data_IF_196491533353
#
_entry.id   IF_196491533353
#
_cell.length_a   1.000
_cell.length_b   1.000
_cell.length_c   1.000
_cell.angle_alpha   90.00
_cell.angle_beta   90.00
_cell.angle_gamma   90.00
#
_symmetry.space_group_name_H-M   'P 1'
#
loop_
_entity.id
_entity.type
_entity.pdbx_description
1 polymer ?
#
# COMPACT_ATOMS: atom_id res chain seq x y z
N UNK A 1 -41.77 -15.96 -21.32
CA UNK A 1 -41.70 -14.78 -21.08
C UNK A 1 -40.57 -14.63 -19.76
N UNK A 2 -39.37 -13.50 -20.32
CA UNK A 2 -38.07 -13.62 -19.74
C UNK A 2 -37.95 -13.16 -18.44
N UNK A 3 -37.51 -14.40 -17.21
CA UNK A 3 -37.11 -13.66 -15.83
C UNK A 3 -35.61 -13.55 -16.34
N UNK A 4 -35.28 -12.20 -16.92
CA UNK A 4 -33.56 -11.50 -16.80
C UNK A 4 -33.55 -11.67 -15.42
N UNK A 5 -32.34 -11.90 -15.20
CA UNK A 5 -31.41 -11.85 -14.27
C UNK A 5 -30.68 -10.17 -13.88
N UNK A 6 -31.62 -9.84 -13.24
CA UNK A 6 -31.41 -8.47 -12.71
C UNK A 6 -30.25 -8.70 -11.49
N UNK A 7 -29.26 -8.77 -12.11
CA UNK A 7 -27.92 -8.50 -11.10
C UNK A 7 -27.81 -7.45 -10.68
N UNK A 8 -28.48 -7.07 -9.06
CA UNK A 8 -28.26 -5.99 -8.18
C UNK A 8 -26.76 -6.70 -7.84
N UNK A 9 -25.48 -6.30 -7.98
CA UNK A 9 -24.38 -6.51 -7.17
C UNK A 9 -24.81 -5.19 -6.39
N UNK A 10 -24.97 -4.54 -5.50
CA UNK A 10 -25.20 -3.54 -4.90
C UNK A 10 -23.43 -3.02 -4.88
N UNK A 11 -23.05 -2.40 -5.48
CA UNK A 11 -21.92 -1.00 -5.32
C UNK A 11 -22.04 -0.83 -3.82
N UNK A 12 -20.96 -1.12 -3.03
CA UNK A 12 -20.39 -0.91 -2.14
C UNK A 12 -21.09 0.85 -1.58
N UNK A 13 -21.83 0.55 -0.25
CA UNK A 13 -22.49 2.38 -0.44
C UNK A 13 -21.08 2.96 0.10
N UNK A 14 -21.14 4.15 -0.42
CA UNK A 14 -20.08 4.88 -0.19
C UNK A 14 -19.70 5.22 1.38
N UNK A 15 -21.03 5.41 2.27
CA UNK A 15 -20.40 5.09 3.68
C UNK A 15 -19.91 4.40 4.50
N UNK A 16 -20.02 2.64 3.69
CA UNK A 16 -19.21 1.68 4.55
C UNK A 16 -17.48 2.21 4.22
N UNK A 17 -17.39 2.52 3.05
CA UNK A 17 -16.18 2.65 2.23
C UNK A 17 -15.31 4.39 3.43
N UNK A 18 -16.37 4.98 3.51
CA UNK A 18 -15.91 6.20 4.07
C UNK A 18 -15.67 5.86 5.70
N UNK A 19 -16.28 4.82 6.16
CA UNK A 19 -16.41 4.38 7.25
C UNK A 19 -15.02 3.98 7.60
N UNK A 20 -14.53 2.39 6.92
CA UNK A 20 -13.76 1.73 6.43
C UNK A 20 -12.36 2.99 6.11
N UNK A 21 -12.28 3.72 5.54
CA UNK A 21 -11.28 4.40 5.14
C UNK A 21 -10.98 5.42 6.61
N UNK A 22 -12.14 6.10 6.95
CA UNK A 22 -11.89 7.22 8.31
C UNK A 22 -10.83 5.83 9.70
N UNK A 23 -11.26 5.26 9.65
CA UNK A 23 -11.07 4.10 10.98
C UNK A 23 -9.46 3.76 10.53
N UNK A 24 -9.19 3.26 9.74
CA UNK A 24 -7.79 3.02 8.78
C UNK A 24 -6.65 4.53 8.97
N UNK A 25 -7.28 5.25 8.68
CA UNK A 25 -6.48 6.75 8.26
C UNK A 25 -6.18 6.78 9.66
N UNK A 26 -7.06 6.96 11.28
CA UNK A 26 -7.44 6.59 11.97
C UNK A 26 -5.78 5.79 12.78
N UNK A 27 -5.97 4.50 12.64
CA UNK A 27 -5.18 3.89 13.75
C UNK A 27 -4.07 3.96 12.91
N UNK A 28 -3.82 3.92 11.54
CA UNK A 28 -2.10 4.32 10.85
C UNK A 28 -1.76 5.43 11.19
N UNK A 29 -2.66 7.03 11.68
CA UNK A 29 -1.68 7.60 12.23
C UNK A 29 -1.74 7.78 13.55
N UNK A 30 -2.27 6.74 14.41
CA UNK A 30 -2.01 6.53 15.65
C UNK A 30 -0.81 5.93 16.14
N UNK A 31 -0.50 5.34 15.16
CA UNK A 31 0.80 4.70 14.77
C UNK A 31 2.13 5.58 15.52
N UNK A 32 2.93 5.24 16.14
CA UNK A 32 4.24 5.27 16.79
C UNK A 32 5.33 6.08 15.26
N UNK A 33 5.87 4.65 15.08
CA UNK A 33 6.69 4.70 13.87
C UNK A 33 6.20 5.10 12.64
N UNK A 34 5.23 5.40 12.06
CA UNK A 34 4.82 5.81 10.84
C UNK A 34 4.68 5.44 9.85
N UNK A 35 5.62 3.66 10.12
CA UNK A 35 5.28 2.31 9.28
C UNK A 35 4.71 1.27 9.78
N UNK A 36 3.76 0.28 9.09
CA UNK A 36 2.74 -0.27 9.89
C UNK A 36 2.28 -1.49 8.39
N UNK A 37 3.11 -2.74 8.62
CA UNK A 37 2.71 -3.42 7.77
C UNK A 37 1.40 -3.92 7.72
N UNK A 38 1.20 -4.46 6.76
CA UNK A 38 -0.61 -4.86 6.87
C UNK A 38 -0.85 -6.29 7.93
N UNK A 39 0.31 -7.41 7.52
CA UNK A 39 0.65 -8.55 8.12
C UNK A 39 1.60 -8.12 9.16
N UNK A 40 1.81 -9.04 10.37
CA UNK A 40 2.96 -9.01 10.82
C UNK A 40 3.72 -10.62 10.80
N UNK A 41 5.21 -9.62 10.49
CA UNK A 41 6.34 -10.70 10.59
C UNK A 41 6.74 -11.12 11.66
N UNK A 42 6.52 -10.69 12.60
CA UNK A 42 7.16 -10.51 14.32
C UNK A 42 6.19 -11.67 14.77
N UNK A 43 6.09 -12.83 15.51
CA UNK A 43 5.26 -13.31 16.33
C UNK A 43 4.50 -12.45 17.62
N UNK A 44 5.62 -11.57 18.26
CA UNK A 44 5.17 -10.46 19.28
C UNK A 44 4.38 -9.50 18.65
N UNK A 45 4.25 -9.14 17.75
CA UNK A 45 3.51 -7.76 17.23
C UNK A 45 2.17 -8.22 16.71
N UNK A 46 1.28 -7.28 16.17
CA UNK A 46 0.38 -7.25 15.33
C UNK A 46 0.20 -6.51 13.50
N UNK A 47 -0.39 -7.26 12.74
CA UNK A 47 -0.12 -6.34 11.13
C UNK A 47 -1.29 -5.18 11.42
N UNK A 48 -1.77 -4.01 10.17
CA UNK A 48 -2.36 -3.72 10.64
C UNK A 48 -4.04 -3.95 10.43
N UNK A 49 -3.93 -5.53 9.41
CA UNK A 49 -5.45 -5.86 8.92
C UNK A 49 -5.80 -6.50 10.93
N UNK A 50 -5.10 -6.91 11.62
CA UNK A 50 -5.48 -7.64 13.03
C UNK A 50 -5.79 -6.79 14.06
N UNK A 51 -4.45 -5.41 14.20
CA UNK A 51 -5.12 -4.39 14.69
C UNK A 51 -6.54 -3.79 14.55
N UNK A 52 -7.37 -3.71 13.01
CA UNK A 52 -7.99 -2.96 12.52
C UNK A 52 -9.12 -3.71 12.88
N UNK A 53 -9.24 -5.44 12.85
CA UNK A 53 -10.17 -6.18 13.26
C UNK A 53 -10.62 -6.08 15.22
N UNK A 54 -9.15 -5.80 15.69
CA UNK A 54 -9.47 -6.00 17.32
C UNK A 54 -10.09 -4.00 17.17
N UNK A 55 -9.91 -2.96 16.98
CA UNK A 55 -10.39 -2.07 17.04
C UNK A 55 -12.02 -1.94 16.52
N UNK A 56 -12.18 -2.43 15.57
CA UNK A 56 -13.68 -2.53 15.15
C UNK A 56 -14.29 -3.71 15.93
N UNK A 57 -14.20 -4.55 16.46
CA UNK A 57 -14.58 -5.42 17.80
C UNK A 57 -14.80 -4.59 19.15
N UNK A 58 -13.88 -3.61 19.39
CA UNK A 58 -14.03 -2.80 20.88
C UNK A 58 -14.50 -1.48 20.11
N UNK A 59 -15.01 -1.07 18.69
CA UNK A 59 -15.85 0.14 18.58
C UNK A 59 -17.20 -0.57 18.30
N UNK A 60 -17.43 -1.84 18.23
CA UNK A 60 -18.65 -2.18 18.20
C UNK A 60 -19.24 -3.24 19.44
N UNK A 61 -17.95 -2.89 20.64
CA UNK A 61 -18.47 -3.37 22.04
C UNK A 61 -18.63 -4.99 21.89
N UNK A 62 -17.85 -5.67 20.95
CA UNK A 62 -18.32 -6.92 21.24
C UNK A 62 -16.53 -7.31 21.13
N UNK A 63 -16.53 -8.52 21.56
CA UNK A 63 -15.54 -9.80 21.36
C UNK A 63 -15.09 -10.03 19.65
N UNK A 64 -13.85 -10.82 19.78
CA UNK A 64 -13.64 -11.28 18.12
C UNK A 64 -15.06 -12.25 17.49
N UNK A 65 -15.07 -13.34 18.43
CA UNK A 65 -15.98 -13.86 18.08
C UNK A 65 -17.20 -13.98 18.25
N UNK A 66 -17.72 -12.64 18.52
CA UNK A 66 -18.97 -11.70 18.36
C UNK A 66 -19.10 -11.33 17.39
N UNK A 67 -17.97 -10.65 17.03
CA UNK A 67 -17.72 -9.75 15.93
C UNK A 67 -17.29 -10.61 14.51
N UNK A 68 -17.17 -11.92 14.54
CA UNK A 68 -17.00 -12.56 13.05
C UNK A 68 -18.38 -12.46 12.17
N UNK A 69 -19.19 -12.57 12.61
CA UNK A 69 -20.47 -12.64 11.86
C UNK A 69 -20.88 -11.26 11.12
N UNK A 70 -20.54 -10.03 11.89
CA UNK A 70 -20.42 -8.97 11.69
C UNK A 70 -19.36 -8.25 10.76
N UNK A 71 -18.23 -8.98 10.57
CA UNK A 71 -17.44 -8.69 9.54
C UNK A 71 -17.65 -9.73 8.21
N UNK A 72 -18.50 -10.83 8.27
CA UNK A 72 -18.79 -11.32 7.03
C UNK A 72 -20.01 -10.55 6.13
N UNK A 73 -20.61 -10.04 6.84
CA UNK A 73 -21.59 -9.25 6.78
C UNK A 73 -21.31 -7.85 6.32
N UNK A 74 -20.26 -7.42 6.69
CA UNK A 74 -19.44 -6.15 5.59
C UNK A 74 -19.08 -6.84 4.59
N UNK A 75 -18.13 -7.63 4.80
CA UNK A 75 -17.19 -8.16 3.36
C UNK A 75 -18.15 -8.25 2.56
N UNK A 76 -19.94 -8.53 2.94
CA UNK A 76 -20.90 -9.26 1.57
C UNK A 76 -20.94 -7.75 0.81
N UNK A 77 -21.19 -6.82 2.13
CA UNK A 77 -21.62 -5.33 1.50
C UNK A 77 -20.78 -4.71 0.67
N UNK A 78 -19.39 -5.16 1.31
CA UNK A 78 -18.33 -4.56 0.50
C UNK A 78 -17.96 -5.43 -0.74
N UNK A 79 -18.68 -6.84 -1.25
CA UNK A 79 -18.51 -7.20 -2.37
C UNK A 79 -16.93 -8.38 -2.51
N UNK A 80 -16.59 -7.82 -1.30
CA UNK A 80 -15.16 -8.37 -1.13
C UNK A 80 -14.61 -8.53 0.01
N UNK A 81 -13.27 -9.61 0.32
CA UNK A 81 -12.91 -9.63 1.86
C UNK A 81 -12.49 -8.48 1.85
N UNK A 82 -12.24 -8.08 3.52
CA UNK A 82 -12.00 -6.45 3.94
C UNK A 82 -10.40 -6.97 3.45
N UNK A 83 -9.52 -7.64 3.74
CA UNK A 83 -8.25 -8.01 3.69
C UNK A 83 -7.72 -7.64 2.03
N UNK A 84 -8.32 -7.99 1.61
CA UNK A 84 -8.34 -7.26 0.42
C UNK A 84 -8.63 -6.48 -0.31
N UNK A 85 -9.87 -5.73 -0.04
CA UNK A 85 -9.98 -4.17 -0.11
C UNK A 85 -9.27 -3.20 0.62
N UNK A 86 -8.29 -3.41 1.86
CA UNK A 86 -7.67 -2.69 1.83
C UNK A 86 -6.23 -2.88 1.52
N UNK A 87 -5.85 -3.69 0.50
CA UNK A 87 -4.69 -4.57 -0.18
C UNK A 87 -5.52 -3.26 -1.36
N UNK A 88 -6.05 -3.86 -1.74
CA UNK A 88 -6.50 -3.62 -3.69
C UNK A 88 -7.23 -1.77 -3.53
N UNK A 89 -7.99 -1.28 -2.78
CA UNK A 89 -8.86 -0.67 -2.90
C UNK A 89 -8.69 0.51 -1.97
N UNK A 90 -8.56 0.56 -0.32
CA UNK A 90 -8.11 1.60 0.08
C UNK A 90 -7.03 2.89 -0.21
N UNK A 91 -6.55 2.49 -0.40
CA UNK A 91 -5.37 3.44 -1.01
C UNK A 91 -5.67 4.52 -2.24
N UNK A 92 -6.42 4.07 -3.23
CA UNK A 92 -6.76 4.28 -4.31
C UNK A 92 -8.37 4.96 -4.02
N UNK A 93 -8.70 4.68 -3.35
CA UNK A 93 -10.17 5.58 -2.94
C UNK A 93 -9.87 6.44 -1.72
N UNK A 94 -8.46 6.03 -1.23
CA UNK A 94 -8.53 7.47 -0.34
C UNK A 94 -7.75 8.33 -1.32
N UNK A 95 -6.43 7.96 -2.11
CA UNK A 95 -6.36 8.98 -3.48
C UNK A 95 -7.55 9.84 -4.07
N UNK A 96 -8.53 9.30 -4.26
CA UNK A 96 -9.47 10.15 -4.68
C UNK A 96 -10.29 10.89 -4.09
N UNK A 97 -10.74 10.82 -2.55
CA UNK A 97 -11.36 11.59 -1.37
C UNK A 97 -9.93 12.75 -0.80
N UNK A 98 -8.86 12.56 -1.31
CA UNK A 98 -7.97 13.69 -0.90
C UNK A 98 -7.55 14.39 -2.15
N UNK A 99 -7.86 14.21 -3.46
CA UNK A 99 -7.62 14.80 -4.15
C UNK A 99 -6.20 14.62 -5.33
N UNK A 100 -5.67 13.38 -5.14
CA UNK A 100 -4.29 12.78 -5.38
C UNK A 100 -3.57 13.19 -4.56
N UNK A 101 -3.66 13.61 -3.42
CA UNK A 101 -2.96 13.83 -2.39
C UNK A 101 -2.91 12.73 -1.20
N UNK A 102 -1.88 11.98 -0.90
CA UNK A 102 -2.20 10.82 0.17
C UNK A 102 -1.57 11.23 0.86
N UNK A 103 -2.49 10.97 2.22
CA UNK A 103 -1.62 10.80 4.03
C UNK A 103 -1.07 9.69 3.98
N UNK A 104 -1.65 8.99 3.56
CA UNK A 104 -1.30 7.48 3.94
C UNK A 104 -0.63 7.42 2.44
N UNK A 105 0.90 6.29 2.58
CA UNK A 105 1.02 5.57 1.33
C UNK A 105 1.13 4.42 1.46
N UNK A 106 0.75 3.42 0.53
CA UNK A 106 1.03 2.34 0.72
C UNK A 106 2.12 1.80 -0.47
N UNK A 107 3.38 1.49 0.25
CA UNK A 107 4.23 0.80 -0.31
C UNK A 107 4.19 -1.10 -0.25
N UNK A 108 3.65 -1.51 -1.28
CA UNK A 108 3.40 -2.84 -1.98
C UNK A 108 4.14 -3.25 -3.13
N UNK A 109 4.24 -4.42 -3.10
CA UNK A 109 5.29 -5.40 -4.20
C UNK A 109 4.56 -5.56 -4.96
N UNK A 110 2.84 -5.38 -5.45
CA UNK A 110 2.18 -5.42 -6.85
C UNK A 110 2.52 -6.64 -7.18
N UNK A 111 2.11 -8.15 -6.67
CA UNK A 111 2.49 -9.44 -7.34
C UNK A 111 1.93 -9.32 -8.68
N UNK A 112 2.66 -10.06 -9.53
CA UNK A 112 2.14 -10.44 -10.83
C UNK A 112 1.14 -11.50 -11.19
N UNK A 113 1.12 -12.20 -10.24
CA UNK A 113 0.02 -13.19 -10.31
C UNK A 113 -1.45 -13.01 -9.16
N UNK A 114 -2.11 -13.73 -9.87
CA UNK A 114 -3.51 -13.82 -8.61
C UNK A 114 -3.54 -13.96 -6.94
N UNK A 115 -1.87 -14.25 -6.77
CA UNK A 115 -1.39 -13.95 -5.28
C UNK A 115 -1.73 -12.88 -4.71
N UNK A 116 -1.30 -13.02 -3.13
CA UNK A 116 -1.18 -12.37 -2.03
C UNK A 116 -0.43 -11.60 -2.37
N UNK A 117 0.21 -10.32 -2.39
CA UNK A 117 0.92 -8.90 -2.31
C UNK A 117 2.71 -9.66 -1.32
N UNK A 118 3.61 -10.13 -2.12
CA UNK A 118 5.01 -10.39 -0.93
C UNK A 118 4.56 -9.38 0.18
N UNK A 119 4.70 -8.03 0.01
CA UNK A 119 4.64 -7.13 0.47
C UNK A 119 3.46 -5.83 1.01
N UNK A 120 2.64 -5.71 2.16
CA UNK A 120 1.98 -4.18 1.76
C UNK A 120 2.50 -3.69 2.96
N UNK A 121 3.37 -2.47 2.89
CA UNK A 121 3.10 -1.12 4.22
C UNK A 121 2.36 -0.16 4.00
N UNK A 122 2.37 0.09 4.77
CA UNK A 122 1.40 1.56 5.10
C UNK A 122 2.16 2.64 6.00
N UNK A 123 2.84 3.55 4.73
CA UNK A 123 3.01 4.95 5.79
C UNK A 123 2.73 6.17 5.65
N UNK A 124 3.12 6.82 6.77
CA UNK A 124 1.86 8.15 7.11
C UNK A 124 2.96 9.40 6.42
N UNK A 125 2.92 10.12 5.53
CA UNK A 125 3.85 10.87 4.69
C UNK A 125 4.06 11.89 5.47
N UNK A 126 3.50 12.37 6.52
CA UNK A 126 4.44 13.29 7.58
C UNK A 126 5.57 12.72 8.33
N UNK A 127 5.65 11.57 8.32
CA UNK A 127 6.53 11.16 8.94
C UNK A 127 8.11 9.97 8.01
N UNK A 128 7.79 10.77 6.78
CA UNK A 128 8.70 10.69 5.72
C UNK A 128 9.85 10.90 6.41
N UNK A 129 10.99 10.35 6.31
CA UNK A 129 12.55 11.09 6.19
C UNK A 129 13.37 10.39 6.06
N UNK A 130 14.93 10.77 6.22
CA UNK A 130 15.64 10.19 5.47
C UNK A 130 16.16 8.64 5.57
N UNK A 131 15.87 8.01 7.04
CA UNK A 131 15.69 6.95 7.51
C UNK A 131 14.80 6.18 7.13
N UNK A 132 13.22 6.30 6.08
CA UNK A 132 12.69 5.95 5.57
C UNK A 132 12.75 4.63 5.25
N UNK A 133 13.54 4.75 4.31
CA UNK A 133 13.59 3.70 3.08
C UNK A 133 14.83 2.71 3.84
N UNK A 134 15.89 3.10 4.80
CA UNK A 134 17.09 1.86 5.41
C UNK A 134 15.84 1.11 6.57
N UNK A 135 14.53 1.94 7.04
CA UNK A 135 13.79 1.03 8.26
C UNK A 135 13.47 0.76 7.17
N UNK A 136 12.69 0.81 6.09
CA UNK A 136 11.97 -0.51 6.09
C UNK A 136 12.36 -1.52 5.28
N UNK A 137 13.94 -1.65 5.10
CA UNK A 137 14.93 -2.78 4.33
C UNK A 137 14.64 -3.77 5.95
N UNK A 138 15.75 -2.76 7.20
CA UNK A 138 16.09 -3.57 8.00
C UNK A 138 15.11 -4.24 9.07
N UNK A 139 14.06 -3.19 9.12
CA UNK A 139 13.02 -3.71 10.11
C UNK A 139 11.88 -4.84 9.62
N UNK A 140 11.66 -4.90 8.32
CA UNK A 140 10.56 -5.29 7.66
C UNK A 140 11.10 -6.46 6.62
N UNK A 141 11.70 -5.59 5.25
CA UNK A 141 12.28 -6.44 4.36
C UNK A 141 13.30 -7.71 4.72
N UNK A 142 14.24 -7.44 4.94
CA UNK A 142 15.32 -8.32 5.44
C UNK A 142 14.86 -9.37 6.23
N UNK A 143 13.95 -9.45 7.70
CA UNK A 143 13.61 -10.45 8.59
C UNK A 143 12.26 -11.08 7.62
N UNK A 144 11.53 -10.43 6.69
CA UNK A 144 10.39 -10.90 5.90
C UNK A 144 11.32 -12.42 4.63
N UNK A 145 12.31 -11.66 4.21
CA UNK A 145 13.14 -12.50 3.15
C UNK A 145 13.57 -13.75 4.17
N UNK A 146 13.87 -13.81 5.09
CA UNK A 146 14.67 -15.09 6.48
C UNK A 146 13.93 -15.78 6.97
N UNK A 147 12.49 -15.45 7.05
CA UNK A 147 11.28 -16.17 7.48
C UNK A 147 10.88 -17.09 6.13
N UNK A 148 10.72 -16.27 4.67
CA UNK A 148 10.32 -16.81 3.48
C UNK A 148 11.48 -17.97 3.33
N UNK A 149 12.51 -17.84 3.58
CA UNK A 149 13.82 -18.74 3.14
C UNK A 149 13.72 -19.87 4.25
N UNK A 150 13.91 -19.22 5.28
CA UNK A 150 13.59 -20.82 6.48
C UNK A 150 12.33 -21.73 5.89
N UNK A 151 11.01 -21.15 5.78
CA UNK A 151 10.01 -21.48 5.83
C UNK A 151 10.07 -22.76 3.80
N UNK A 152 10.80 -21.82 3.20
CA UNK A 152 11.32 -23.04 1.70
C UNK A 152 12.26 -24.02 2.39
N UNK A 153 13.09 -23.93 2.97
CA UNK A 153 14.09 -24.95 4.02
C UNK A 153 13.06 -25.90 4.53
N UNK A 154 12.19 -25.83 5.46
CA UNK A 154 11.16 -26.55 6.03
C UNK A 154 10.56 -27.67 5.60
N UNK A 155 9.50 -27.26 3.99
CA UNK A 155 9.18 -27.42 3.22
C UNK A 155 7.72 -27.59 3.64
N UNK A 156 7.42 -26.80 4.77
CA UNK A 156 5.99 -26.84 5.47
C UNK A 156 4.93 -25.73 4.70
N UNK A 157 5.21 -25.04 3.58
CA UNK A 157 4.40 -24.16 3.32
C UNK A 157 2.95 -24.99 2.37
N UNK A 158 2.02 -24.35 3.31
CA UNK A 158 0.26 -24.20 2.26
C UNK A 158 0.33 -23.57 1.22
N UNK A 159 0.40 -24.26 -0.13
CA UNK A 159 1.19 -23.75 -1.33
C UNK A 159 -0.11 -22.27 -1.80
N UNK A 160 -0.79 -22.27 -1.19
CA UNK A 160 -2.09 -21.33 -1.90
C UNK A 160 -1.97 -19.89 -1.65
N UNK A 161 -2.12 -19.28 -0.10
CA UNK A 161 -1.82 -18.01 0.89
C UNK A 161 -0.44 -17.34 0.67
N UNK A 162 0.96 -17.57 -0.12
CA UNK A 162 2.00 -17.25 0.48
C UNK A 162 2.59 -16.68 -0.95
N UNK A 163 3.28 -15.63 -1.04
CA UNK A 163 4.05 -15.02 -2.05
C UNK A 163 5.19 -15.34 -2.62
N UNK A 164 5.27 -16.02 -3.62
CA UNK A 164 6.56 -16.91 -3.99
C UNK A 164 7.50 -15.95 -3.50
N UNK A 165 8.70 -16.62 -2.96
CA UNK A 165 9.42 -15.88 -2.43
C UNK A 165 10.42 -15.27 -3.75
N UNK A 166 10.41 -16.20 -4.90
CA UNK A 166 11.36 -15.37 -5.94
C UNK A 166 11.08 -13.72 -5.98
N UNK A 167 9.17 -13.45 -5.45
CA UNK A 167 9.11 -12.12 -5.82
C UNK A 167 9.43 -11.24 -5.03
N UNK A 168 9.48 -11.35 -3.63
CA UNK A 168 10.25 -10.93 -2.88
C UNK A 168 11.33 -10.80 -2.94
N UNK A 169 12.27 -11.55 -3.40
CA UNK A 169 13.72 -11.37 -3.78
C UNK A 169 13.70 -10.30 -5.07
N UNK A 170 12.94 -10.71 -5.94
CA UNK A 170 12.92 -9.53 -7.35
C UNK A 170 12.64 -8.35 -6.39
N UNK A 171 11.42 -8.04 -5.73
CA UNK A 171 11.28 -6.70 -5.12
C UNK A 171 12.28 -6.45 -4.46
N UNK A 172 12.61 -6.97 -3.34
CA UNK A 172 13.86 -6.29 -2.45
C UNK A 172 15.20 -5.96 -3.37
N UNK A 173 15.57 -6.74 -4.87
CA UNK A 173 16.50 -6.43 -5.57
C UNK A 173 16.16 -4.95 -6.27
N UNK A 174 15.15 -4.53 -6.46
CA UNK A 174 14.14 -3.68 -6.88
C UNK A 174 14.65 -2.31 -5.82
N UNK A 175 14.11 -2.44 -4.89
CA UNK A 175 14.26 -1.63 -3.78
C UNK A 175 15.87 -1.37 -3.45
N UNK A 176 16.70 -2.24 -3.52
CA UNK A 176 18.11 -1.74 -3.37
C UNK A 176 18.39 -1.11 -4.50
N UNK A 177 18.27 -1.45 -5.62
CA UNK A 177 18.31 -0.24 -6.73
C UNK A 177 17.99 0.92 -6.67
N UNK A 178 17.05 1.38 -6.22
CA UNK A 178 16.53 2.51 -5.65
C UNK A 178 16.89 3.33 -4.41
N UNK A 179 17.25 2.39 -2.80
CA UNK A 179 18.27 3.24 -2.52
C UNK A 179 19.45 3.15 -2.81
N UNK A 180 20.78 2.67 -3.68
CA UNK A 180 21.44 3.56 -4.54
C UNK A 180 21.57 4.38 -5.45
N UNK A 181 19.93 4.93 -5.77
CA UNK A 181 19.61 5.80 -6.67
C UNK A 181 19.01 5.10 -7.98
N UNK A 182 18.19 5.74 -8.35
CA UNK A 182 17.53 5.19 -9.77
C UNK A 182 18.23 5.42 -10.86
N UNK A 183 18.01 4.26 -12.22
CA UNK A 183 18.69 5.25 -13.60
C UNK A 183 16.84 5.38 -14.29
N UNK A 184 15.68 5.20 -13.88
CA UNK A 184 14.90 5.20 -14.10
C UNK A 184 13.49 5.09 -12.86
N UNK A 185 12.67 6.30 -13.03
CA UNK A 185 11.64 6.86 -12.05
C UNK A 185 10.69 6.07 -13.02
N UNK A 186 9.55 5.28 -11.79
CA UNK A 186 7.95 4.59 -12.61
C UNK A 186 7.35 5.65 -12.86
N UNK A 187 6.38 5.00 -13.56
CA UNK A 187 5.19 6.24 -13.91
C UNK A 187 4.56 6.72 -12.69
N UNK A 188 4.00 7.24 -12.25
CA UNK A 188 2.83 7.87 -10.85
C UNK A 188 1.70 7.87 -11.34
N UNK A 189 1.28 7.86 -12.93
CA UNK A 189 -0.13 7.48 -13.69
C UNK A 189 -0.35 6.50 -13.38
N UNK A 190 0.12 5.42 -12.53
CA UNK A 190 -0.47 4.12 -12.60
C UNK A 190 -0.82 4.40 -10.82
N UNK A 191 -0.16 5.49 -10.25
CA UNK A 191 -0.20 5.19 -8.79
C UNK A 191 -1.56 6.15 -8.72
N UNK A 192 -2.21 7.19 -9.10
CA UNK A 192 -2.87 8.48 -8.27
C UNK A 192 -4.30 7.91 -9.29
N UNK A 193 -4.25 7.20 -10.38
CA UNK A 193 -5.73 7.32 -11.00
C UNK A 193 -5.92 8.39 -12.03
N UNK A 194 -6.20 8.73 -12.99
CA UNK A 194 -6.01 9.78 -13.90
C UNK A 194 -6.49 11.37 -13.88
N UNK A 195 -6.72 11.53 -11.73
CA UNK A 195 -7.20 12.51 -11.37
C UNK A 195 -6.49 13.45 -11.09
N UNK A 196 -5.56 13.39 -10.53
CA UNK A 196 -4.28 15.06 -10.01
C UNK A 196 -4.15 15.88 -10.14
N UNK A 197 -5.03 16.70 -10.14
CA UNK A 197 -5.44 18.12 -10.96
C UNK A 197 -4.19 18.62 -11.25
N UNK A 198 -3.70 19.10 -11.95
CA UNK A 198 -2.74 20.10 -13.03
C UNK A 198 -2.77 21.16 -11.82
N UNK A 199 -1.68 21.57 -11.49
CA UNK A 199 -1.85 23.14 -10.64
C UNK A 199 -1.24 24.06 -11.43
N UNK A 200 -2.00 25.19 -11.03
CA UNK A 200 -1.41 26.59 -12.88
C UNK A 200 0.22 26.84 -12.28
N UNK A 201 0.47 27.02 -13.41
CA UNK A 201 2.10 27.50 -13.59
C UNK A 201 3.16 26.62 -14.08
N UNK A 202 4.15 27.11 -14.53
CA UNK A 202 5.27 26.22 -15.67
C UNK A 202 6.55 25.81 -14.54
N UNK A 203 6.09 25.95 -13.44
CA UNK A 203 6.44 24.93 -11.99
C UNK A 203 6.13 23.58 -11.54
N UNK A 204 4.93 23.07 -12.56
CA UNK A 204 3.95 22.08 -12.15
C UNK A 204 4.04 20.83 -13.55
N UNK A 205 4.81 20.89 -14.45
CA UNK A 205 5.02 20.26 -15.17
C UNK A 205 5.23 18.64 -14.72
N UNK A 206 5.14 17.36 -15.60
CA UNK A 206 5.54 16.26 -14.93
C UNK A 206 7.20 16.38 -14.92
N UNK A 207 7.86 16.78 -16.04
CA UNK A 207 9.02 16.77 -15.96
C UNK A 207 9.97 17.26 -15.40
N UNK A 208 9.00 18.48 -14.09
CA UNK A 208 9.40 18.97 -13.08
C UNK A 208 9.32 18.41 -12.12
N UNK A 209 8.53 17.61 -11.42
CA UNK A 209 7.94 16.85 -10.48
C UNK A 209 9.11 15.69 -10.53
N UNK A 210 9.23 15.32 -11.57
CA UNK A 210 10.10 14.16 -11.80
C UNK A 210 11.94 14.42 -11.44
N UNK A 211 12.07 15.26 -11.83
CA UNK A 211 13.39 16.42 -11.77
C UNK A 211 13.70 16.23 -10.21
N UNK A 212 12.57 17.13 -9.51
CA UNK A 212 13.00 17.15 -7.77
C UNK A 212 12.94 15.68 -7.28
N UNK A 213 12.17 14.87 -8.00
CA UNK A 213 12.34 13.45 -7.32
C UNK A 213 13.15 12.66 -7.00
N UNK A 214 13.98 13.07 -8.75
CA UNK A 214 15.21 12.61 -8.81
C UNK A 214 16.13 13.61 -7.83
N UNK A 215 16.14 14.63 -7.86
CA UNK A 215 16.94 15.53 -6.88
C UNK A 215 17.23 14.77 -5.48
N UNK A 216 15.68 14.33 -5.03
CA UNK A 216 16.00 13.74 -3.82
C UNK A 216 16.51 12.87 -3.42
N UNK A 217 16.41 11.65 -4.42
CA UNK A 217 17.42 10.57 -4.27
C UNK A 217 18.57 10.36 -4.85
N UNK A 218 19.23 11.50 -5.27
CA UNK A 218 20.65 11.65 -5.85
C UNK A 218 21.63 11.58 -4.83
N UNK A 219 21.54 11.78 -3.60
CA UNK A 219 22.28 12.18 -2.76
C UNK A 219 21.61 11.42 -1.20
N UNK A 220 21.04 10.01 -1.59
CA UNK A 220 20.16 9.15 -0.49
C UNK A 220 18.95 9.95 0.03
N UNK A 221 17.74 8.89 -0.04
CA UNK A 221 16.53 10.14 -0.23
C UNK A 221 16.48 11.03 1.00
N UNK A 222 15.56 11.96 0.99
CA UNK A 222 16.09 13.18 1.61
C UNK A 222 14.65 13.72 1.67
N UNK A 223 13.33 13.11 1.80
CA UNK A 223 12.31 13.91 1.63
C UNK A 223 12.51 15.11 2.06
N UNK A 224 11.69 15.72 1.43
CA UNK A 224 11.39 17.72 1.32
C UNK A 224 9.79 17.75 1.29
N UNK A 225 9.21 17.90 2.56
CA UNK A 225 7.56 17.80 2.89
C UNK A 225 6.74 19.25 2.01
N UNK A 226 7.53 20.45 1.95
CA UNK A 226 7.45 21.64 1.24
C UNK A 226 7.83 21.52 -0.38
N UNK A 227 8.04 20.57 -1.13
CA UNK A 227 7.97 20.50 -2.16
C UNK A 227 6.84 19.70 -3.27
N UNK A 228 6.15 19.09 -1.46
CA UNK A 228 4.56 18.33 -2.48
C UNK A 228 4.62 17.15 -1.95
N UNK A 229 3.63 16.76 -2.18
CA UNK A 229 3.00 15.08 -2.00
C UNK A 229 3.86 13.84 -2.66
N UNK A 230 3.58 14.64 -3.84
CA UNK A 230 4.07 13.65 -5.52
C UNK A 230 5.43 13.23 -5.33
N UNK A 231 6.27 14.81 -5.27
CA UNK A 231 8.07 14.51 -5.01
C UNK A 231 8.31 13.61 -4.01
N UNK A 232 7.61 13.20 -2.83
CA UNK A 232 8.14 12.84 -1.92
C UNK A 232 7.93 11.09 -2.31
N UNK A 233 6.75 10.78 -2.31
CA UNK A 233 6.33 9.39 -2.67
C UNK A 233 6.55 8.69 -4.43
N UNK A 234 6.92 9.38 -5.17
CA UNK A 234 7.26 8.84 -6.20
C UNK A 234 8.79 8.55 -6.13
N UNK A 235 9.53 8.75 -5.52
CA UNK A 235 11.03 8.07 -5.53
C UNK A 235 10.57 6.88 -4.26
N UNK A 236 9.40 6.33 -3.72
CA UNK A 236 8.98 5.00 -3.11
C UNK A 236 8.29 4.35 -3.95
N UNK A 237 8.50 4.64 -5.09
CA UNK A 237 7.46 3.86 -6.04
C UNK A 237 8.08 2.63 -6.39
N UNK A 238 7.60 1.43 -6.19
CA UNK A 238 8.28 0.32 -6.69
C UNK A 238 7.35 -0.77 -7.89
N UNK A 239 7.24 -0.54 -9.21
CA UNK A 239 6.75 -1.70 -9.63
C UNK A 239 7.71 -2.49 -10.27
N UNK A 240 7.42 -3.97 -10.33
CA UNK A 240 7.94 -4.98 -10.75
C UNK A 240 7.62 -5.31 -12.07
N UNK A 241 6.93 -4.23 -12.90
CA UNK A 241 6.44 -4.01 -14.35
C UNK A 241 7.97 -3.49 -14.97
N UNK A 242 8.09 -4.82 -15.76
CA UNK A 242 9.06 -4.07 -16.97
C UNK A 242 8.80 -3.41 -17.80
N UNK A 243 7.79 -2.85 -17.58
CA UNK A 243 7.45 -1.57 -18.65
C UNK A 243 8.08 -0.46 -18.40
N UNK A 244 9.58 -0.55 -19.18
CA UNK A 244 10.26 0.23 -19.95
C UNK A 244 9.43 1.49 -20.58
N UNK A 245 8.40 2.62 -20.46
CA UNK A 245 8.14 3.51 -21.74
C UNK A 245 7.69 4.61 -21.41
N UNK A 246 8.70 6.15 -21.08
CA UNK A 246 8.24 7.22 -21.58
C UNK A 246 7.36 7.05 -22.78
N UNK A 247 5.84 7.73 -22.36
CA UNK A 247 5.15 8.27 -23.11
C UNK A 247 3.79 8.72 -22.72
N UNK A 248 4.50 10.01 -22.20
CA UNK A 248 3.42 10.79 -21.70
C UNK A 248 2.16 11.78 -22.93
N UNK A 249 1.55 11.04 -23.01
CA UNK A 249 0.05 11.58 -23.72
C UNK A 249 -1.25 11.65 -22.46
#
# INVERSE_FOLDING_TARGET
MFLGNLGWKPEPDIWLKDFLMANLIYLIKSTSKGIIPLNSFKESELGLYDIFINFLSQKFYCDLQTFQPFLKELEILLGKNLKRWIVEDFFFYHCQRFGGRPIIWQFSSRSKSNQENAIDIFIKYHQLNENTLPNIRVEYLEPLLKIFEQRKAIGTLPVEDVPKCDELEEFIRAFMTLENGYENIPNPNSITGKSAKKGKGDDKTWEWVFSQAEFIIKNGYKPDHFKGVLINIIPLCIELSNKKKKNFL
#
